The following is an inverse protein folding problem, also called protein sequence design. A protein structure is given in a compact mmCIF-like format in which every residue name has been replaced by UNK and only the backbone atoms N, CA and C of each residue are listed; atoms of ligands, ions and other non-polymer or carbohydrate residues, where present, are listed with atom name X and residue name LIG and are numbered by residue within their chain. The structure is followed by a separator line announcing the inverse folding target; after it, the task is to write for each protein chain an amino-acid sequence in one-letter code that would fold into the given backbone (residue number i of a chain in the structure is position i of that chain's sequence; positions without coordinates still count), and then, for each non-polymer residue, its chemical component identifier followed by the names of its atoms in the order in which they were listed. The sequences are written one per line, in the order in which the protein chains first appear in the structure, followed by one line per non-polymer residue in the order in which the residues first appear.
data_IF_486274977631
#
_entry.id   IF_486274977631
#
_cell.length_a   1.000
_cell.length_b   1.000
_cell.length_c   1.000
_cell.angle_alpha   90.00
_cell.angle_beta   90.00
_cell.angle_gamma   90.00
#
_symmetry.space_group_name_H-M   'P 1'
#
loop_
_entity.id
_entity.type
_entity.pdbx_description
1 polymer ?
#
# COMPACT_ATOMS: atom_id res chain seq x y z
N UNK A 1 52.62 19.51 -8.59
CA UNK A 1 51.46 19.08 -7.43
C UNK A 1 50.83 19.33 -6.84
N UNK A 2 49.77 18.89 -6.10
CA UNK A 2 48.94 17.95 -6.54
C UNK A 2 46.97 17.90 -6.39
N UNK A 3 46.34 17.67 -7.22
CA UNK A 3 44.77 18.02 -6.80
C UNK A 3 44.52 17.12 -5.81
N UNK A 4 43.63 17.41 -4.72
CA UNK A 4 42.96 16.78 -4.34
C UNK A 4 41.81 15.96 -4.65
N UNK A 5 41.36 14.31 -4.62
CA UNK A 5 41.05 13.43 -5.07
C UNK A 5 39.40 13.71 -5.41
N UNK A 6 38.60 12.98 -6.21
CA UNK A 6 37.30 13.39 -6.84
C UNK A 6 36.80 12.08 -5.65
N UNK A 7 36.15 12.70 -4.91
CA UNK A 7 35.35 11.51 -3.68
C UNK A 7 34.56 10.56 -4.97
N UNK A 8 34.84 9.50 -4.36
CA UNK A 8 33.91 8.30 -5.07
C UNK A 8 32.81 8.16 -4.02
N UNK A 9 31.52 8.84 -5.33
CA UNK A 9 30.70 8.79 -5.49
C UNK A 9 30.26 7.71 -4.42
N UNK A 10 29.77 7.80 -3.18
CA UNK A 10 28.53 6.70 -2.72
C UNK A 10 27.85 6.81 -3.36
N UNK A 11 27.26 5.43 -3.75
CA UNK A 11 26.40 4.44 -4.48
C UNK A 11 25.51 4.76 -3.28
N UNK A 12 24.23 5.55 -3.16
CA UNK A 12 23.12 5.93 -2.83
C UNK A 12 22.33 4.51 -2.59
N UNK A 13 22.07 3.95 -1.49
CA UNK A 13 21.49 2.53 -1.47
C UNK A 13 20.21 3.20 -0.88
N UNK A 14 19.21 2.68 -1.60
CA UNK A 14 18.03 2.68 -1.24
C UNK A 14 17.70 1.51 -0.48
N UNK A 15 17.09 1.66 0.84
CA UNK A 15 16.57 0.54 1.12
C UNK A 15 15.12 0.16 1.13
N UNK A 16 13.92 -0.09 0.88
CA UNK A 16 12.27 -0.19 1.09
C UNK A 16 12.26 -1.23 2.55
N UNK A 17 11.75 -0.23 3.56
CA UNK A 17 11.35 -1.31 4.26
C UNK A 17 10.37 -2.33 4.44
N UNK A 18 10.53 -3.42 5.12
CA UNK A 18 9.68 -4.39 4.68
C UNK A 18 8.07 -4.45 5.80
N UNK A 19 7.14 -4.22 4.91
CA UNK A 19 6.25 -3.88 5.91
C UNK A 19 5.95 -5.12 6.63
N UNK A 20 5.20 -4.25 8.01
CA UNK A 20 4.91 -5.18 9.07
C UNK A 20 4.09 -6.87 8.25
N UNK A 21 4.06 -7.96 9.08
CA UNK A 21 3.27 -9.03 8.68
C UNK A 21 1.75 -8.54 9.18
N UNK A 22 1.39 -7.91 8.12
CA UNK A 22 -0.17 -7.60 8.30
C UNK A 22 -0.66 -7.63 7.01
N UNK A 23 -1.26 -8.03 6.27
CA UNK A 23 -2.18 -7.43 4.42
C UNK A 23 -3.50 -8.20 4.95
N UNK A 24 -4.63 -7.35 4.05
CA UNK A 24 -5.75 -7.80 3.67
C UNK A 24 -6.20 -7.52 2.22
N UNK A 25 -6.83 -8.18 1.70
CA UNK A 25 -7.41 -8.05 0.34
C UNK A 25 -9.13 -9.61 0.32
N UNK A 26 -9.61 -8.33 -0.48
CA UNK A 26 -10.70 -9.04 -0.17
C UNK A 26 -11.59 -8.90 -1.70
N UNK A 27 -11.77 -10.03 -2.08
CA UNK A 27 -12.33 -9.48 -3.64
C UNK A 27 -13.98 -9.16 -3.73
N UNK A 28 -14.67 -9.45 -2.79
CA UNK A 28 -15.91 -8.98 -2.71
C UNK A 28 -16.15 -9.25 -1.12
N UNK A 29 -17.64 -8.81 -0.85
CA UNK A 29 -17.79 -9.35 0.73
C UNK A 29 -17.78 -10.47 1.82
N UNK A 30 -17.53 -11.50 0.59
CA UNK A 30 -17.43 -13.08 1.13
C UNK A 30 -16.26 -13.58 0.88
N UNK A 31 -15.70 -13.21 0.19
CA UNK A 31 -14.20 -13.82 -0.41
C UNK A 31 -13.02 -12.94 -0.25
N UNK A 32 -11.86 -13.46 0.74
CA UNK A 32 -10.85 -12.77 1.15
C UNK A 32 -10.12 -13.11 1.71
N UNK A 33 -8.91 -12.45 1.61
CA UNK A 33 -7.72 -13.37 2.37
C UNK A 33 -6.95 -12.40 3.40
N UNK A 34 -6.45 -12.78 4.30
CA UNK A 34 -5.77 -11.64 5.87
C UNK A 34 -4.38 -12.72 5.90
N UNK A 35 -3.48 -11.79 5.67
CA UNK A 35 -2.46 -12.05 6.06
C UNK A 35 -1.95 -11.40 7.58
N UNK A 36 -1.15 -12.45 8.83
CA UNK A 36 -0.61 -11.95 9.91
C UNK A 36 0.57 -12.31 9.98
N UNK A 37 1.53 -12.11 11.22
CA UNK A 37 2.32 -12.54 11.90
C UNK A 37 2.38 -14.64 12.32
N UNK A 38 0.90 -14.51 11.53
CA UNK A 38 0.94 -16.23 12.41
C UNK A 38 0.63 -16.93 11.15
N UNK A 39 0.72 -16.39 9.70
CA UNK A 39 -0.42 -16.93 8.89
C UNK A 39 -0.93 -16.13 8.12
N UNK A 40 -0.97 -17.13 6.76
CA UNK A 40 -2.36 -16.57 5.85
C UNK A 40 -3.61 -17.39 6.36
N UNK A 41 -4.59 -16.59 6.36
CA UNK A 41 -5.72 -16.86 6.68
C UNK A 41 -6.90 -16.18 5.32
N UNK A 42 -7.70 -17.46 4.78
CA UNK A 42 -8.70 -17.32 3.89
C UNK A 42 -10.04 -17.52 4.19
N UNK A 43 -11.14 -17.13 3.23
CA UNK A 43 -12.91 -17.26 3.78
C UNK A 43 -13.08 -16.83 2.68
N UNK A 44 -14.43 -17.85 2.80
CA UNK A 44 -15.52 -17.62 1.66
C UNK A 44 -17.05 -17.45 2.06
N UNK A 45 -16.82 -17.06 3.26
CA UNK A 45 -18.50 -16.47 4.00
C UNK A 45 -18.20 -15.09 4.17
N UNK A 46 -17.00 -14.01 4.36
CA UNK A 46 -16.12 -13.00 4.85
C UNK A 46 -16.73 -13.12 6.71
N UNK A 47 -16.98 -14.34 7.02
CA UNK A 47 -17.44 -14.58 9.08
C UNK A 47 -15.87 -15.46 9.30
N UNK A 48 -16.05 -16.31 9.30
CA UNK A 48 -15.38 -17.68 9.12
C UNK A 48 -13.96 -17.16 8.39
N UNK A 49 -12.89 -17.79 8.95
CA UNK A 49 -11.47 -17.56 8.84
C UNK A 49 -10.81 -19.00 9.06
N UNK A 50 -10.02 -19.44 7.56
CA UNK A 50 -9.14 -20.95 8.20
C UNK A 50 -8.13 -20.37 7.27
N UNK A 51 -6.88 -21.46 8.64
CA UNK A 51 -5.18 -21.08 8.35
C UNK A 51 -4.85 -21.63 6.87
N UNK A 52 -4.39 -21.31 6.04
CA UNK A 52 -4.36 -21.94 4.52
C UNK A 52 -2.89 -22.08 4.33
N UNK A 53 -2.21 -21.06 5.63
CA UNK A 53 -0.61 -21.03 4.74
C UNK A 53 -0.10 -20.75 6.43
N UNK A 54 0.95 -21.48 6.90
CA UNK A 54 1.68 -21.25 8.58
C UNK A 54 2.86 -20.86 8.07
N UNK A 55 3.05 -19.70 7.49
CA UNK A 55 4.09 -18.40 7.71
C UNK A 55 3.51 -17.32 7.64
N UNK A 56 4.38 -16.19 8.06
CA UNK A 56 3.84 -15.03 7.91
C UNK A 56 3.81 -13.79 6.92
N UNK A 57 2.67 -13.52 6.70
CA UNK A 57 2.29 -12.77 4.97
C UNK A 57 2.18 -11.25 5.48
N UNK A 58 3.76 -10.62 4.34
CA UNK A 58 3.89 -9.31 4.70
C UNK A 58 2.74 -8.59 3.38
N UNK A 59 2.27 -8.98 2.17
CA UNK A 59 2.00 -8.47 1.06
C UNK A 59 0.73 -10.05 0.53
N UNK A 60 -0.75 -8.97 -0.11
CA UNK A 60 -1.59 -9.41 -0.38
C UNK A 60 -1.70 -9.19 -1.64
N UNK A 61 -2.07 -9.72 -3.04
CA UNK A 61 -2.56 -9.00 -4.46
C UNK A 61 -3.45 -10.11 -4.66
N UNK A 62 -5.13 -9.90 -4.20
CA UNK A 62 -6.35 -10.73 -4.90
C UNK A 62 -6.82 -10.53 -6.23
N UNK A 63 -6.87 -11.12 -7.34
CA UNK A 63 -7.63 -11.03 -8.64
C UNK A 63 -8.60 -10.80 -8.45
N UNK A 64 -9.37 -12.51 -8.12
CA UNK A 64 -10.55 -12.99 -7.59
C UNK A 64 -11.08 -13.87 -6.80
N UNK A 65 -11.97 -14.66 -6.89
CA UNK A 65 -12.11 -15.67 -5.88
C UNK A 65 -11.07 -16.81 -5.76
N UNK A 66 -10.20 -17.03 -7.10
CA UNK A 66 -9.67 -18.15 -7.16
C UNK A 66 -8.13 -18.14 -7.81
N UNK A 67 -8.29 -16.75 -7.88
CA UNK A 67 -6.88 -16.13 -7.92
C UNK A 67 -6.25 -14.87 -7.39
N UNK A 68 -5.24 -15.62 -6.57
CA UNK A 68 -4.16 -14.30 -5.61
C UNK A 68 -3.12 -14.79 -5.28
N UNK A 69 -2.42 -13.89 -4.89
CA UNK A 69 -0.72 -14.13 -4.91
C UNK A 69 -0.53 -13.37 -3.48
N UNK A 70 0.47 -14.22 -2.67
CA UNK A 70 0.72 -13.67 -1.00
C UNK A 70 2.20 -13.69 -0.74
N UNK A 71 3.08 -12.59 -0.20
CA UNK A 71 4.44 -12.97 0.12
C UNK A 71 4.69 -12.60 1.22
N UNK A 72 5.50 -14.00 1.75
CA UNK A 72 5.76 -14.34 3.41
C UNK A 72 7.06 -13.45 3.62
N UNK A 73 7.11 -13.33 5.28
CA UNK A 73 8.30 -12.84 5.62
C UNK A 73 9.44 -12.92 5.11
N UNK A 74 9.89 -14.44 4.72
CA UNK A 74 11.20 -14.35 3.92
C UNK A 74 11.58 -13.88 2.49
N UNK A 75 10.42 -13.04 2.11
CA UNK A 75 10.25 -12.44 0.77
C UNK A 75 9.28 -13.18 -0.33
N UNK A 76 9.37 -14.64 0.06
CA UNK A 76 8.41 -15.63 -0.89
C UNK A 76 7.54 -15.24 -1.75
N UNK A 77 6.88 -15.64 -2.49
CA UNK A 77 6.28 -15.65 -3.64
C UNK A 77 5.35 -17.18 -3.01
N UNK A 78 3.69 -16.85 -3.14
CA UNK A 78 2.99 -17.71 -3.05
C UNK A 78 1.78 -17.72 -3.99
N UNK A 79 1.49 -18.41 -4.18
CA UNK A 79 -0.34 -18.38 -5.47
C UNK A 79 -1.01 -19.52 -4.97
N UNK A 80 -2.19 -18.79 -4.88
CA UNK A 80 -3.49 -20.17 -5.40
C UNK A 80 -4.47 -19.51 -6.93
N UNK A 81 -4.84 -20.78 -7.48
CA UNK A 81 -5.58 -20.76 -8.38
C UNK A 81 -7.13 -21.34 -8.43
N UNK A 82 -7.71 -21.27 -7.06
CA UNK A 82 -8.29 -22.32 -6.57
C UNK A 82 -8.95 -21.83 -5.51
N UNK A 83 -8.16 -20.38 -5.21
CA UNK A 83 -9.10 -19.91 -3.78
C UNK A 83 -8.79 -20.60 -2.38
N UNK A 84 -7.75 -21.63 -2.49
CA UNK A 84 -8.22 -22.80 -1.29
C UNK A 84 -6.53 -23.01 -0.89
N UNK A 85 -6.15 -23.33 -2.50
CA UNK A 85 -4.82 -24.29 -2.17
C UNK A 85 -3.52 -23.37 -2.67
N UNK A 86 -2.24 -23.27 -2.03
CA UNK A 86 -1.17 -22.24 -2.13
C UNK A 86 -0.03 -23.07 -2.40
N UNK A 87 0.31 -22.65 -4.10
CA UNK A 87 1.44 -22.80 -4.06
C UNK A 87 3.01 -22.26 -4.11
N UNK A 88 3.99 -22.25 -3.19
CA UNK A 88 5.35 -21.57 -3.73
C UNK A 88 5.61 -21.38 -4.88
N UNK A 89 5.74 -19.94 -5.34
CA UNK A 89 6.54 -20.06 -6.79
C UNK A 89 8.21 -19.19 -6.86
N UNK A 90 8.64 -19.65 -7.64
CA UNK A 90 10.05 -18.74 -7.47
C UNK A 90 10.47 -18.10 -7.48
N UNK A 91 11.54 -17.58 -6.91
CA UNK A 91 12.09 -16.25 -5.94
C UNK A 91 12.54 -15.29 -7.00
N UNK A 92 11.56 -13.97 -6.54
CA UNK A 92 12.26 -13.03 -5.92
C UNK A 92 12.27 -12.69 -4.45
N UNK A 93 13.47 -11.79 -3.73
CA UNK A 93 12.64 -11.62 -2.31
C UNK A 93 12.10 -10.51 -2.51
N UNK A 94 10.75 -10.06 -2.49
CA UNK A 94 9.96 -8.93 -2.37
C UNK A 94 9.37 -8.75 -1.61
N UNK A 95 9.03 -7.25 -1.33
CA UNK A 95 8.65 -6.36 -0.11
C UNK A 95 7.50 -5.96 -0.51
N UNK A 96 7.09 -5.95 -1.81
CA UNK A 96 5.86 -5.56 -2.85
C UNK A 96 5.30 -6.32 -3.66
N UNK A 97 4.07 -6.49 -3.66
CA UNK A 97 3.45 -7.42 -5.18
C UNK A 97 1.99 -6.75 -5.67
N UNK A 98 1.92 -6.58 -6.78
CA UNK A 98 0.82 -6.46 -7.63
C UNK A 98 0.34 -6.85 -8.63
N UNK A 99 -0.29 -7.82 -8.77
CA UNK A 99 -1.01 -8.23 -9.93
C UNK A 99 -1.82 -7.75 -10.83
N UNK A 100 -2.09 -7.12 -11.79
CA UNK A 100 -3.17 -5.93 -12.52
C UNK A 100 -4.08 -6.94 -13.48
N UNK A 101 -3.57 -8.37 -13.43
CA UNK A 101 -4.40 -9.05 -13.98
C UNK A 101 -3.89 -11.05 -13.68
N UNK A 102 -4.35 -12.02 -14.14
CA UNK A 102 -4.16 -12.90 -13.98
C UNK A 102 -2.46 -13.82 -13.94
N UNK A 103 -1.99 -13.00 -14.98
CA UNK A 103 -0.82 -13.06 -15.76
C UNK A 103 0.16 -12.38 -15.18
N UNK A 104 -0.08 -10.90 -15.96
CA UNK A 104 0.98 -9.19 -15.36
C UNK A 104 1.44 -9.25 -13.55
N UNK A 105 2.09 -9.27 -13.15
CA UNK A 105 2.16 -8.94 -11.98
C UNK A 105 3.45 -8.05 -11.84
N UNK A 106 3.90 -7.31 -10.79
CA UNK A 106 4.67 -6.25 -10.78
C UNK A 106 5.26 -6.29 -8.95
N UNK A 107 6.36 -6.26 -8.73
CA UNK A 107 6.98 -6.30 -7.58
C UNK A 107 8.34 -5.47 -7.43
N UNK A 108 8.03 -5.51 -6.19
CA UNK A 108 9.48 -4.77 -5.65
C UNK A 108 10.36 -5.27 -4.67
N UNK A 109 11.48 -5.69 -4.97
CA UNK A 109 12.41 -6.43 -3.99
C UNK A 109 13.48 -5.19 -3.20
N UNK A 110 13.67 -5.54 -1.83
CA UNK A 110 13.97 -4.64 -0.48
C UNK A 110 14.66 -3.80 -0.98
N UNK A 111 15.93 -3.71 -2.20
CA UNK A 111 17.04 -3.24 -2.88
C UNK A 111 16.60 -1.88 -3.48
N UNK A 112 14.92 -1.81 -3.68
CA UNK A 112 14.31 -0.75 -4.58
C UNK A 112 14.12 -1.11 -6.14
N UNK A 113 14.24 -2.78 -6.19
CA UNK A 113 14.61 -3.03 -7.66
C UNK A 113 12.74 -3.35 -8.00
N UNK A 114 12.56 -2.80 -9.02
CA UNK A 114 11.24 -3.11 -9.85
C UNK A 114 11.21 -4.42 -10.67
N UNK A 115 10.67 -5.42 -10.35
CA UNK A 115 10.25 -6.40 -11.59
C UNK A 115 9.14 -6.87 -11.84
N UNK A 116 9.07 -7.49 -12.76
CA UNK A 116 7.76 -8.16 -13.41
C UNK A 116 7.84 -9.58 -13.93
N UNK A 117 6.69 -9.85 -14.00
CA UNK A 117 6.09 -11.26 -13.57
C UNK A 117 4.99 -11.23 -15.53
N UNK A 118 5.23 -12.14 -16.27
CA UNK A 118 4.28 -12.50 -17.47
C UNK A 118 3.59 -13.46 -17.43
N UNK A 119 3.53 -14.56 -16.35
CA UNK A 119 3.53 -16.04 -15.97
C UNK A 119 2.88 -16.39 -14.68
N UNK A 120 2.05 -15.13 -14.23
CA UNK A 120 1.37 -15.19 -13.25
C UNK A 120 2.54 -15.19 -11.62
N UNK A 121 3.49 -14.87 -11.99
CA UNK A 121 4.77 -14.82 -10.76
C UNK A 121 5.18 -15.95 -10.41
N UNK A 122 5.34 -17.23 -11.72
CA UNK A 122 6.23 -18.14 -11.75
C UNK A 122 7.90 -17.70 -12.21
N UNK A 123 7.96 -16.62 -13.05
CA UNK A 123 9.52 -16.01 -13.32
C UNK A 123 9.40 -14.51 -13.01
N UNK A 124 10.25 -13.65 -12.87
CA UNK A 124 10.34 -12.27 -12.51
C UNK A 124 11.33 -12.00 -13.08
N UNK A 125 11.60 -10.95 -13.46
CA UNK A 125 12.57 -10.32 -14.50
C UNK A 125 12.59 -8.59 -14.18
N UNK A 126 13.79 -7.93 -13.72
CA UNK A 126 13.86 -6.51 -13.89
C UNK A 126 13.30 -5.70 -14.80
N UNK A 127 12.03 -4.75 -13.88
CA UNK A 127 11.23 -4.15 -15.11
C UNK A 127 12.43 -2.78 -15.50
N UNK A 128 12.34 -2.18 -16.46
CA UNK A 128 12.14 -0.49 -16.85
C UNK A 128 11.40 -0.14 -15.09
N UNK A 129 12.59 1.32 -15.11
CA UNK A 129 12.54 2.00 -14.04
C UNK A 129 13.69 3.02 -14.26
N UNK A 130 12.93 4.36 -13.20
CA UNK A 130 13.46 5.89 -13.34
C UNK A 130 14.94 5.37 -12.32
N UNK A 131 15.23 4.53 -11.91
CA UNK A 131 16.21 3.81 -10.94
C UNK A 131 15.98 3.02 -9.96
N UNK A 132 16.51 2.44 -8.68
CA UNK A 132 15.40 2.24 -7.36
C UNK A 132 14.25 2.74 -6.93
N UNK A 133 12.95 1.87 -6.64
CA UNK A 133 12.52 3.15 -6.07
C UNK A 133 11.77 2.54 -4.48
N UNK A 134 11.15 3.05 -4.56
CA UNK A 134 10.73 2.64 -2.70
C UNK A 134 9.47 2.44 -2.46
N UNK A 135 8.45 2.91 -3.50
CA UNK A 135 7.26 2.10 -3.77
C UNK A 135 6.47 2.49 -4.97
N UNK A 136 5.63 1.19 -5.53
CA UNK A 136 5.34 1.21 -6.60
C UNK A 136 3.72 1.31 -7.08
N UNK A 137 3.05 1.46 -7.85
CA UNK A 137 1.79 0.82 -7.93
C UNK A 137 1.03 0.61 -9.46
N UNK A 138 0.85 -0.27 -10.12
CA UNK A 138 0.38 -0.46 -11.25
C UNK A 138 -0.83 -0.54 -11.26
N UNK A 139 -1.83 -0.16 -11.97
CA UNK A 139 -3.30 -0.23 -12.63
C UNK A 139 -3.73 -1.00 -13.30
N UNK A 140 -2.88 -1.14 -14.39
CA UNK A 140 -2.72 -1.99 -15.56
C UNK A 140 -1.80 -2.18 -16.01
N UNK A 141 -1.81 -2.94 -16.94
CA UNK A 141 -0.49 -3.21 -17.79
C UNK A 141 0.69 -2.21 -18.50
N UNK A 142 -0.06 -1.49 -18.68
CA UNK A 142 0.64 -0.19 -19.53
C UNK A 142 0.72 1.39 -17.86
N UNK A 143 -0.41 1.68 -17.49
CA UNK A 143 -0.15 2.26 -16.32
C UNK A 143 0.34 2.25 -15.27
N UNK A 144 1.20 3.24 -14.65
CA UNK A 144 1.73 2.59 -13.32
C UNK A 144 2.10 3.92 -12.55
N UNK A 145 3.10 3.76 -11.40
CA UNK A 145 3.70 4.78 -10.65
C UNK A 145 4.48 4.35 -10.49
N UNK A 146 5.74 4.91 -9.50
CA UNK A 146 6.97 4.70 -8.81
C UNK A 146 7.48 6.07 -8.16
N UNK A 147 7.22 5.83 -6.99
CA UNK A 147 8.23 6.57 -5.73
C UNK A 147 9.37 6.57 -5.27
N UNK A 148 10.21 7.48 -5.04
CA UNK A 148 11.58 7.74 -4.47
C UNK A 148 11.46 9.43 -3.56
N UNK A 149 11.72 9.85 -2.48
CA UNK A 149 12.07 10.65 -2.09
C UNK A 149 10.58 11.31 -2.04
N UNK A 150 10.76 12.71 -2.49
CA UNK A 150 9.85 13.88 -2.76
C UNK A 150 9.25 13.95 -4.39
N UNK A 151 9.61 12.53 -5.03
CA UNK A 151 9.45 12.45 -6.05
C UNK A 151 8.16 11.42 -6.89
N UNK A 152 7.30 11.77 -7.63
CA UNK A 152 6.59 10.66 -8.47
C UNK A 152 6.98 10.72 -9.81
N UNK A 153 7.49 9.27 -10.76
CA UNK A 153 6.70 8.94 -12.02
C UNK A 153 5.98 8.00 -12.59
N UNK A 154 5.69 8.55 -13.58
CA UNK A 154 4.22 7.50 -14.06
C UNK A 154 4.37 7.60 -15.24
N UNK A 155 4.03 6.28 -15.71
CA UNK A 155 4.63 5.59 -17.29
C UNK A 155 3.11 5.05 -17.41
N UNK A 156 2.96 5.24 -19.18
CA UNK A 156 1.58 4.99 -19.87
C UNK A 156 1.89 3.60 -20.44
N UNK A 157 3.65 2.87 -20.93
CA UNK A 157 3.34 2.59 -21.52
C UNK A 157 4.47 1.27 -21.04
N UNK A 158 4.27 0.40 -20.10
CA UNK A 158 4.61 -0.51 -19.28
C UNK A 158 5.26 -0.30 -18.38
N UNK A 159 6.49 1.51 -18.25
CA UNK A 159 7.65 1.43 -17.65
C UNK A 159 8.29 1.81 -18.76
N UNK A 160 8.18 1.48 -20.21
CA UNK A 160 8.88 2.02 -20.86
C UNK A 160 9.38 3.32 -21.37
N UNK A 161 9.01 4.40 -20.88
CA UNK A 161 9.03 5.96 -20.43
C UNK A 161 8.17 6.40 -18.98
N UNK A 162 9.36 7.08 -18.78
CA UNK A 162 8.67 7.72 -17.25
C UNK A 162 8.77 9.20 -17.07
N UNK A 163 7.55 9.50 -16.96
CA UNK A 163 7.42 11.51 -16.60
C UNK A 163 7.67 11.71 -15.03
N UNK A 164 8.85 12.60 -14.96
CA UNK A 164 9.39 12.89 -13.06
C UNK A 164 8.36 13.34 -12.80
N UNK A 165 7.21 13.81 -11.66
CA UNK A 165 7.06 15.09 -11.28
C UNK A 165 7.48 15.36 -9.74
N UNK A 166 8.50 16.26 -8.97
CA UNK A 166 8.60 16.77 -7.65
C UNK A 166 7.47 17.41 -7.21
N UNK A 167 7.04 16.42 -6.25
CA UNK A 167 6.26 16.75 -5.21
C UNK A 167 6.13 17.39 -3.83
N UNK A 168 7.48 17.11 -3.69
CA UNK A 168 8.47 17.63 -2.46
C UNK A 168 9.77 17.26 -2.92
N UNK A 169 10.57 18.40 -1.95
CA UNK A 169 11.94 18.94 -1.57
C UNK A 169 12.78 18.02 -0.52
N UNK A 170 11.98 17.36 0.27
CA UNK A 170 12.56 16.41 1.38
C UNK A 170 13.75 15.40 0.99
N UNK A 171 14.58 15.11 1.65
CA UNK A 171 15.37 14.00 1.49
C UNK A 171 14.95 12.68 2.46
N UNK A 172 14.09 12.73 3.47
CA UNK A 172 13.60 11.94 4.44
C UNK A 172 12.40 11.31 3.77
N UNK A 173 11.82 11.93 2.85
CA UNK A 173 10.38 11.07 2.57
C UNK A 173 9.96 9.73 2.40
N UNK A 174 9.29 9.02 2.92
CA UNK A 174 8.91 7.68 2.96
C UNK A 174 7.73 7.60 2.06
N UNK A 175 7.70 7.63 0.38
CA UNK A 175 6.33 7.32 -0.13
C UNK A 175 5.61 6.11 -0.11
N UNK A 176 4.27 6.20 0.25
CA UNK A 176 3.31 4.54 -0.20
C UNK A 176 2.68 5.43 -1.35
N UNK A 177 2.49 4.24 -2.40
CA UNK A 177 1.77 4.84 -3.33
C UNK A 177 0.68 3.74 -3.51
N UNK A 178 -0.71 4.28 -3.90
CA UNK A 178 -1.99 3.53 -3.82
C UNK A 178 -2.21 3.83 -4.98
N UNK A 179 -2.71 3.29 -6.25
CA UNK A 179 -3.67 3.33 -7.28
C UNK A 179 -5.26 2.65 -8.00
N UNK A 180 -6.02 3.01 -8.47
CA UNK A 180 -6.62 2.35 -9.30
C UNK A 180 -7.27 2.95 -10.22
N UNK A 181 -7.44 2.32 -11.08
CA UNK A 181 -7.89 2.92 -12.83
C UNK A 181 -6.69 3.98 -13.04
N UNK A 182 -7.61 4.96 -13.48
CA UNK A 182 -6.20 6.10 -13.64
C UNK A 182 -5.93 7.35 -12.39
N UNK A 183 -6.17 6.58 -10.84
CA UNK A 183 -6.45 7.46 -10.26
C UNK A 183 -4.86 6.86 -9.11
N UNK A 184 -4.35 7.70 -8.79
CA UNK A 184 -3.02 8.00 -8.15
C UNK A 184 -2.65 8.31 -6.80
N UNK A 185 -2.93 7.65 -5.74
CA UNK A 185 -2.85 8.42 -4.69
C UNK A 185 -1.33 8.69 -3.61
N UNK A 186 -0.29 8.98 -3.24
CA UNK A 186 0.78 8.55 -2.41
C UNK A 186 0.66 9.62 -1.15
N UNK A 187 1.10 9.23 -0.24
CA UNK A 187 1.13 9.41 0.79
C UNK A 187 3.28 9.67 1.29
N UNK A 188 3.52 10.75 1.65
CA UNK A 188 4.80 11.03 1.62
C UNK A 188 4.92 11.11 3.44
N UNK A 189 5.16 9.94 4.45
CA UNK A 189 5.58 9.93 5.60
C UNK A 189 7.47 10.76 5.78
N UNK A 190 6.63 11.64 7.10
CA UNK A 190 8.17 11.86 7.24
C UNK A 190 8.83 11.52 8.80
N UNK A 191 9.69 12.30 9.55
CA UNK A 191 9.76 11.85 10.73
C UNK A 191 8.56 12.18 11.69
N UNK A 192 8.76 11.15 12.74
CA UNK A 192 7.78 11.92 13.94
C UNK A 192 8.57 12.38 15.16
N UNK A 193 7.82 13.24 15.54
CA UNK A 193 7.94 13.82 17.10
C UNK A 193 6.87 14.53 17.79
N UNK A 194 7.44 14.62 19.43
CA UNK A 194 6.38 15.01 20.20
C UNK A 194 4.57 14.52 19.73
N UNK A 195 4.79 13.15 19.60
CA UNK A 195 3.38 12.47 19.27
C UNK A 195 2.58 12.72 18.56
N UNK A 196 3.38 13.46 17.18
CA UNK A 196 2.98 13.54 15.52
C UNK A 196 3.90 13.16 14.23
N UNK A 197 3.60 12.84 13.65
CA UNK A 197 4.16 12.89 12.27
C UNK A 197 3.98 13.43 11.45
N UNK A 198 5.60 13.90 10.73
CA UNK A 198 4.94 14.79 9.13
C UNK A 198 4.33 14.09 8.25
N UNK A 199 3.34 14.48 7.83
CA UNK A 199 2.96 13.91 6.24
C UNK A 199 2.43 14.55 5.17
N UNK A 200 2.36 14.23 4.26
CA UNK A 200 1.24 14.73 2.74
C UNK A 200 1.16 13.98 1.91
N UNK A 201 -0.29 14.13 1.37
CA UNK A 201 -0.87 13.18 0.82
C UNK A 201 -1.36 14.11 -0.88
N UNK A 202 -0.69 13.72 -1.37
CA UNK A 202 -1.15 13.96 -2.91
C UNK A 202 -1.76 12.77 -3.50
N UNK A 203 -2.77 13.19 -4.68
CA UNK A 203 -3.38 12.70 -5.61
C UNK A 203 -3.15 13.59 -6.73
N UNK A 204 -3.56 12.23 -7.78
CA UNK A 204 -3.77 12.41 -9.25
C UNK A 204 -5.40 11.94 -9.66
N UNK A 205 -5.59 12.60 -10.41
CA UNK A 205 -7.44 11.93 -10.69
C UNK A 205 -7.09 11.89 -12.33
N UNK A 206 -7.27 10.74 -12.97
CA UNK A 206 -7.44 10.67 -14.57
C UNK A 206 -6.73 10.36 -15.04
N UNK A 207 -5.01 10.53 -14.82
CA UNK A 207 -3.68 10.96 -15.17
C UNK A 207 -3.32 12.32 -15.17
N UNK A 208 -3.91 13.19 -14.30
CA UNK A 208 -4.20 14.81 -14.33
C UNK A 208 -2.88 15.21 -13.98
N UNK A 209 -2.79 16.25 -13.24
CA UNK A 209 -1.44 16.59 -12.36
C UNK A 209 -1.66 16.91 -11.07
N UNK A 210 -0.66 16.74 -10.43
CA UNK A 210 -0.67 15.99 -8.84
C UNK A 210 -0.91 17.10 -7.93
N UNK A 211 -1.92 16.75 -6.92
CA UNK A 211 -2.42 18.00 -5.86
C UNK A 211 -1.86 17.67 -4.38
N UNK A 212 -2.12 17.76 -3.59
CA UNK A 212 -1.67 18.02 -2.28
C UNK A 212 -3.41 18.10 -1.87
N UNK A 213 -3.92 17.05 -0.74
CA UNK A 213 -5.27 17.20 0.08
C UNK A 213 -5.10 17.02 1.15
N UNK A 214 -4.16 16.07 1.52
CA UNK A 214 -3.93 16.08 3.20
C UNK A 214 -2.78 16.53 3.93
N UNK A 215 -2.69 16.62 4.48
CA UNK A 215 -1.21 16.80 5.29
C UNK A 215 -1.31 16.39 6.97
N UNK A 216 -0.10 16.40 7.70
CA UNK A 216 -0.08 16.27 9.32
C UNK A 216 -0.89 17.67 10.02
N UNK A 217 -1.15 17.54 11.09
CA UNK A 217 -1.86 18.38 11.62
C UNK A 217 -1.34 20.12 11.97
N UNK A 218 0.17 19.83 12.24
CA UNK A 218 0.69 21.73 12.34
C UNK A 218 0.83 21.79 10.89
N UNK A 219 -0.27 21.28 9.85
CA UNK A 219 0.03 22.06 8.30
C UNK A 219 -1.48 22.55 8.41
N UNK A 220 -1.40 23.58 8.99
CA UNK A 220 -2.71 24.29 9.24
C UNK A 220 -4.09 24.49 7.62
N UNK A 221 -3.31 24.67 6.72
CA UNK A 221 -3.65 25.01 5.28
C UNK A 221 -4.24 23.20 4.88
N UNK A 222 -4.33 21.98 5.25
CA UNK A 222 -4.58 21.06 4.51
C UNK A 222 -5.49 20.41 5.80
N UNK A 223 -6.38 19.47 5.36
CA UNK A 223 -7.11 18.82 6.29
C UNK A 223 -6.14 17.14 6.25
N UNK A 224 -6.20 16.85 7.97
CA UNK A 224 -5.12 15.84 8.57
C UNK A 224 -6.35 14.51 8.36
N UNK A 225 -5.36 12.82 8.37
CA UNK A 225 -5.47 11.84 8.49
C UNK A 225 -6.00 11.74 10.30
N UNK A 226 -5.01 12.21 11.00
CA UNK A 226 -4.44 11.91 12.47
C UNK A 226 -3.11 12.17 12.84
N UNK A 227 -2.55 12.06 13.97
CA UNK A 227 -1.51 12.21 14.26
C UNK A 227 -0.48 11.68 13.56
N UNK A 228 -0.82 10.27 12.87
CA UNK A 228 -0.07 9.55 12.21
C UNK A 228 -0.87 8.72 11.28
N UNK A 229 -0.22 8.47 10.22
CA UNK A 229 -0.59 7.94 8.69
C UNK A 229 -0.67 6.72 9.09
N UNK A 230 -2.00 6.08 8.42
CA UNK A 230 -1.77 4.62 8.73
C UNK A 230 -2.03 4.27 7.41
N UNK A 231 -2.23 2.64 6.67
CA UNK A 231 -2.57 1.95 5.67
C UNK A 231 -4.04 2.67 4.74
N UNK A 232 -3.78 3.02 3.85
CA UNK A 232 -4.86 3.25 3.10
C UNK A 232 -5.47 2.62 1.85
N UNK A 233 -6.59 2.91 0.98
CA UNK A 233 -6.74 1.80 0.06
C UNK A 233 -7.61 2.84 -0.70
N UNK A 234 -7.15 3.10 -2.39
CA UNK A 234 -7.50 4.28 -3.19
C UNK A 234 -8.88 2.69 -4.22
N UNK A 235 -9.94 3.60 -4.42
CA UNK A 235 -11.03 2.80 -4.81
C UNK A 235 -11.34 3.27 -6.32
N UNK A 236 -10.78 3.77 -6.83
CA UNK A 236 -10.84 4.68 -8.25
C UNK A 236 -11.97 6.31 -8.61
N UNK A 237 -12.28 6.72 -9.68
CA UNK A 237 -13.13 7.87 -9.80
C UNK A 237 -12.84 8.48 -8.34
N UNK A 238 -12.09 8.91 -7.91
CA UNK A 238 -11.88 10.37 -6.79
C UNK A 238 -11.93 9.56 -5.38
N UNK A 239 -12.33 8.36 -5.31
CA UNK A 239 -12.66 7.72 -3.95
C UNK A 239 -11.19 7.23 -3.15
N UNK A 240 -11.24 7.26 -2.01
CA UNK A 240 -9.67 6.83 -1.14
C UNK A 240 -10.54 6.97 0.19
N UNK A 241 -9.64 5.71 0.93
CA UNK A 241 -10.24 5.79 2.66
C UNK A 241 -8.42 5.79 3.47
N UNK A 242 -7.93 6.19 3.82
CA UNK A 242 -7.01 6.71 5.00
C UNK A 242 -7.48 5.75 6.32
N UNK A 243 -6.72 5.40 6.82
CA UNK A 243 -6.38 5.16 8.06
C UNK A 243 -5.67 6.13 8.96
N UNK A 244 -5.78 5.86 9.83
CA UNK A 244 -4.66 7.16 11.03
C UNK A 244 -4.88 6.93 12.21
N UNK A 245 -3.63 6.79 13.38
CA UNK A 245 -3.95 7.03 14.72
C UNK A 245 -3.25 8.16 15.77
N UNK A 246 -4.13 8.10 16.66
CA UNK A 246 -3.31 8.83 17.50
C UNK A 246 -3.40 8.12 19.05
N UNK A 247 -1.82 7.43 18.82
CA UNK A 247 -1.59 6.86 20.28
C UNK A 247 -1.64 7.09 21.55
N UNK A 248 -1.09 8.77 21.51
CA UNK A 248 -1.61 9.85 23.09
C UNK A 248 -3.20 9.64 23.34
N UNK A 249 -3.91 9.78 22.46
CA UNK A 249 -5.21 9.84 22.42
C UNK A 249 -5.96 8.83 23.20
N UNK A 250 -7.11 9.46 24.23
CA UNK A 250 -8.08 8.25 24.92
C UNK A 250 -7.51 6.97 25.86
N UNK A 251 -6.43 7.32 26.27
CA UNK A 251 -6.29 5.86 27.18
C UNK A 251 -5.59 4.48 26.71
N UNK A 252 -5.80 4.36 25.36
CA UNK A 252 -5.42 2.95 24.52
C UNK A 252 -5.38 3.19 22.71
N UNK A 253 -5.12 4.30 22.80
CA UNK A 253 -5.02 5.07 21.36
C UNK A 253 -6.24 5.04 20.88
N UNK A 254 -6.45 6.25 19.65
CA UNK A 254 -7.69 6.02 18.46
C UNK A 254 -7.26 6.09 17.59
N UNK A 255 -7.87 5.41 16.42
CA UNK A 255 -8.09 4.96 15.44
C UNK A 255 -9.04 5.69 14.66
N UNK A 256 -8.13 6.86 13.42
CA UNK A 256 -9.61 7.26 12.46
C UNK A 256 -9.69 6.99 11.33
N UNK A 257 -10.85 6.95 10.81
CA UNK A 257 -11.24 6.82 9.43
C UNK A 257 -11.22 7.90 8.80
N UNK A 258 -10.74 8.18 7.21
CA UNK A 258 -10.93 9.33 6.66
C UNK A 258 -10.81 9.06 5.47
N UNK A 259 -12.53 9.41 4.72
CA UNK A 259 -13.04 9.00 3.53
C UNK A 259 -12.79 10.08 1.94
N UNK A 260 -12.51 10.23 0.90
CA UNK A 260 -13.31 10.87 -0.05
C UNK A 260 -13.71 10.46 -0.96
N UNK A 261 -15.13 10.85 -1.67
CA UNK A 261 -15.73 10.36 -2.98
C UNK A 261 -15.27 11.45 -4.01
N UNK A 262 -15.11 12.63 -3.97
CA UNK A 262 -14.77 13.57 -4.89
C UNK A 262 -13.48 14.29 -5.08
N UNK A 263 -12.39 12.60 -5.20
CA UNK A 263 -10.89 13.42 -5.34
C UNK A 263 -10.51 14.15 -4.19
N UNK A 264 -10.75 14.31 -3.23
CA UNK A 264 -10.05 14.86 -1.95
C UNK A 264 -10.80 16.04 -2.03
N UNK A 265 -12.04 16.49 -2.66
CA UNK A 265 -12.14 18.01 -2.38
C UNK A 265 -12.95 17.86 -0.70
N UNK A 266 -13.59 17.43 -0.20
CA UNK A 266 -14.52 16.89 0.71
C UNK A 266 -13.90 15.47 1.78
N UNK A 267 -13.81 15.67 3.13
CA UNK A 267 -13.38 14.14 3.47
C UNK A 267 -14.38 14.21 4.65
N UNK A 268 -15.53 12.83 4.68
CA UNK A 268 -15.90 12.41 5.94
C UNK A 268 -14.86 11.32 6.93
N UNK A 269 -15.28 11.60 8.14
CA UNK A 269 -15.04 10.99 9.03
C UNK A 269 -14.96 10.19 10.20
N UNK A 270 -14.44 9.11 10.50
CA UNK A 270 -15.05 8.63 11.27
C UNK A 270 -13.75 8.00 12.27
N UNK A 271 -14.35 7.43 13.80
CA UNK A 271 -13.58 6.83 14.94
C UNK A 271 -14.14 5.55 15.43
N UNK A 272 -12.51 4.79 15.85
CA UNK A 272 -12.80 3.53 16.21
C UNK A 272 -11.92 3.58 17.46
N UNK A 273 -12.65 3.07 18.80
CA UNK A 273 -11.39 3.07 19.93
C UNK A 273 -11.16 1.60 20.03
N UNK A 274 -9.92 1.51 19.06
CA UNK A 274 -8.75 0.29 19.07
C UNK A 274 -7.67 0.36 18.86
N UNK A 275 -6.60 0.05 18.70
CA UNK A 275 -5.32 -0.02 18.23
C UNK A 275 -4.96 0.50 16.89
N UNK A 276 -4.07 1.16 16.49
CA UNK A 276 -3.98 1.58 15.14
C UNK A 276 -3.62 0.33 14.31
N UNK A 277 -4.93 0.63 12.84
CA UNK A 277 -4.95 -0.59 11.56
C UNK A 277 -3.60 -0.40 11.07
N UNK A 278 -3.32 -1.80 11.23
CA UNK A 278 -1.68 -2.05 10.27
C UNK A 278 -1.83 -2.56 9.18
N UNK A 279 -3.62 -3.46 8.77
CA UNK A 279 -3.75 -2.83 7.02
C UNK A 279 -5.36 -2.91 6.98
N UNK A 280 -5.28 -2.15 5.72
CA UNK A 280 -6.76 -1.58 5.91
C UNK A 280 -7.13 -2.02 4.01
N UNK A 281 -8.71 -2.54 3.97
CA UNK A 281 -9.29 -2.78 2.53
C UNK A 281 -10.34 -2.57 2.57
N UNK A 282 -10.77 -1.97 1.57
CA UNK A 282 -12.15 -1.09 1.29
C UNK A 282 -12.24 -1.84 -0.36
N UNK A 283 -13.82 -2.52 -0.52
CA UNK A 283 -14.57 -2.62 -1.44
C UNK A 283 -14.98 -1.11 -2.09
N UNK A 284 -15.80 -0.36 -1.31
CA UNK A 284 -16.00 0.77 -1.52
C UNK A 284 -16.03 1.78 -0.15
N UNK A 285 -16.40 2.76 -0.10
CA UNK A 285 -16.30 3.82 0.65
C UNK A 285 -17.27 3.55 2.14
N UNK A 286 -17.71 2.58 1.82
CA UNK A 286 -18.60 2.15 3.46
C UNK A 286 -18.45 0.42 3.67
N UNK A 287 -17.73 -0.46 2.62
CA UNK A 287 -17.95 -1.83 3.03
C UNK A 287 -15.84 -2.01 2.87
N UNK A 288 -15.51 -1.86 4.06
CA UNK A 288 -14.26 -2.53 4.17
C UNK A 288 -13.82 -3.33 5.62
N UNK A 289 -12.52 -3.74 5.33
CA UNK A 289 -11.66 -4.12 7.16
C UNK A 289 -11.17 -3.99 7.24
N UNK A 290 -10.17 -3.90 8.17
CA UNK A 290 -9.40 -3.79 8.98
C UNK A 290 -8.43 -4.57 9.86
N UNK A 291 -6.97 -5.27 9.62
CA UNK A 291 -6.58 -5.57 10.55
C UNK A 291 -5.89 -4.80 11.63
N UNK A 292 -6.27 -5.07 12.96
CA UNK A 292 -5.37 -4.11 14.24
C UNK A 292 -5.15 -5.25 14.91
N UNK A 293 -3.72 -5.37 15.34
CA UNK A 293 -3.13 -7.03 16.15
C UNK A 293 -3.36 -7.41 15.09
N UNK A 294 -3.79 -9.12 15.90
CA UNK A 294 -4.58 -9.96 15.17
C UNK A 294 -5.78 -10.79 14.92
N UNK A 295 -6.48 -9.36 14.98
CA UNK A 295 -7.53 -9.52 14.85
C UNK A 295 -8.21 -9.14 13.72
N UNK A 296 -9.34 -9.05 13.12
CA UNK A 296 -9.50 -8.77 11.56
C UNK A 296 -11.02 -7.93 12.13
N UNK A 297 -11.61 -7.09 11.47
CA UNK A 297 -12.96 -6.35 11.83
C UNK A 297 -13.42 -5.68 10.64
N UNK A 298 -14.28 -5.67 10.16
CA UNK A 298 -15.70 -5.21 9.33
C UNK A 298 -16.19 -4.00 9.09
N UNK A 299 -16.39 -3.47 8.56
CA UNK A 299 -17.29 -2.02 9.04
C UNK A 299 -18.41 -1.94 7.34
N UNK A 300 -19.36 -1.61 7.46
CA UNK A 300 -20.56 -1.47 6.53
C UNK A 300 -21.26 -0.02 6.03
N UNK A 301 -20.69 0.82 6.85
CA UNK A 301 -20.96 2.24 7.39
C UNK A 301 -19.87 3.16 6.56
N UNK A 302 -18.53 2.45 6.48
CA UNK A 302 -17.47 3.39 6.30
C UNK A 302 -16.71 3.67 7.29
N UNK A 303 -16.36 2.55 8.55
CA UNK A 303 -15.70 3.03 9.54
C UNK A 303 -16.82 3.69 10.84
N UNK A 304 -18.01 3.99 10.64
CA UNK A 304 -18.81 4.38 12.05
C UNK A 304 -19.12 3.63 13.37
N UNK A 305 -19.45 2.17 12.39
CA UNK A 305 -19.44 0.78 13.35
C UNK A 305 -18.39 -0.09 12.65
N UNK A 306 -17.71 -1.15 14.07
CA UNK A 306 -16.90 -2.43 13.30
C UNK A 306 -17.21 -3.20 14.44
N UNK A 307 -17.64 -4.51 13.42
CA UNK A 307 -17.93 -6.10 14.35
C UNK A 307 -16.43 -6.76 13.53
N UNK A 308 -16.43 -7.86 14.64
CA UNK A 308 -15.66 -8.85 14.03
C UNK A 308 -16.56 -9.84 13.13
N UNK A 309 -15.56 -10.31 11.87
CA UNK A 309 -16.58 -10.83 10.98
C UNK A 309 -17.31 -11.94 11.42
#
# INVERSE_FOLDING_TARGET
MARPGAGAGATAFVIVPVPPASAVAFVDARHGWVGTAGGLLGTTDGRTFRVEVRAPIIGISAFDRARAWAITGDGLVLRTSDGHRWSRLGAPHLVGVQFVDAGVGFGLTRDGVLVRSTDSGATWQRARAPGLVQSECFSTRRDGWTARGGAVWTTHDGGRGWTRTRLRTGSQEAPSLGCDERDAWVVFAEGAAAGTEGYHVYRSLDGGPWGAVLASPFQRKLPSISNYAGPFTVLGHGAAVFTGSCAPCGGRGTATIVRTRDGGATFARATWPGPAPTAVDFLDTRRGWIVAGRRVWRTLDGGAHWRRP
#
